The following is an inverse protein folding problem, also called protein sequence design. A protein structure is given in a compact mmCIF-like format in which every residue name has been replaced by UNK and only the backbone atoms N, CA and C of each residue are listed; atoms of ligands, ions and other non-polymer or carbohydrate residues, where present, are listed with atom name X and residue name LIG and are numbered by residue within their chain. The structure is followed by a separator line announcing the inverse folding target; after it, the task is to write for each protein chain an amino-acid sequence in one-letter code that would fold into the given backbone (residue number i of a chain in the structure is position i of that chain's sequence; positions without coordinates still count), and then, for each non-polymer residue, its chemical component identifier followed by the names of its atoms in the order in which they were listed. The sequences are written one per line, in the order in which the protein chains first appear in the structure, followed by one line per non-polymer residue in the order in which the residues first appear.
data_IF_630540932572
#
_entry.id   IF_630540932572
#
_cell.length_a   1.000
_cell.length_b   1.000
_cell.length_c   1.000
_cell.angle_alpha   90.00
_cell.angle_beta   90.00
_cell.angle_gamma   90.00
#
_symmetry.space_group_name_H-M   'P 1'
#
loop_
_entity.id
_entity.type
_entity.pdbx_description
1 polymer ?
#
# COMPACT_ATOMS: atom_id res chain seq x y z
N UNK A 1 -0.99 -3.34 3.74
CA UNK A 1 -0.63 -4.19 2.71
C UNK A 1 0.57 -4.06 2.32
N UNK A 2 1.42 -5.14 2.16
CA UNK A 2 2.76 -5.09 1.82
C UNK A 2 3.05 -5.20 0.40
N UNK A 3 3.95 -4.54 -0.53
CA UNK A 3 3.65 -4.40 -1.83
C UNK A 3 4.82 -4.87 -2.31
N UNK A 4 5.39 -5.20 -3.64
CA UNK A 4 6.76 -5.11 -4.39
C UNK A 4 6.83 -4.92 -5.61
N UNK A 5 7.88 -4.43 -6.53
CA UNK A 5 7.58 -4.54 -7.74
C UNK A 5 6.50 -5.59 -8.59
N UNK A 6 6.81 -6.55 -8.44
CA UNK A 6 5.81 -7.71 -8.94
C UNK A 6 4.36 -7.25 -8.38
N UNK A 7 4.48 -6.67 -8.26
CA UNK A 7 2.37 -6.13 -7.40
C UNK A 7 1.58 -5.42 -8.78
N UNK A 8 0.99 -6.81 -8.86
CA UNK A 8 0.01 -6.30 -10.40
C UNK A 8 -1.00 -5.35 -9.68
N UNK A 9 -1.28 -4.05 -10.68
CA UNK A 9 -2.83 -3.05 -10.56
C UNK A 9 -3.57 -3.94 -9.77
N UNK A 10 -3.98 -4.90 -10.86
CA UNK A 10 -5.51 -5.02 -11.55
C UNK A 10 -5.87 -5.82 -9.96
N UNK A 11 -4.44 -6.75 -9.20
CA UNK A 11 -4.85 -8.11 -8.13
C UNK A 11 -4.78 -6.97 -7.07
N UNK A 12 -4.49 -5.95 -7.11
CA UNK A 12 -4.65 -4.87 -5.75
C UNK A 12 -5.58 -3.85 -5.25
N UNK A 13 -6.56 -3.16 -6.94
CA UNK A 13 -7.36 -2.91 -6.86
C UNK A 13 -8.90 -3.82 -6.46
N UNK A 14 -8.72 -5.57 -7.31
CA UNK A 14 -9.76 -6.20 -6.46
C UNK A 14 -9.55 -6.73 -4.97
N UNK A 15 -8.34 -6.77 -4.58
CA UNK A 15 -7.97 -6.86 -3.05
C UNK A 15 -8.28 -5.33 -2.37
N UNK A 16 -8.58 -4.30 -2.74
CA UNK A 16 -8.91 -2.98 -2.32
C UNK A 16 -10.48 -2.63 -2.45
N UNK A 17 -10.84 -3.38 -3.26
CA UNK A 17 -12.66 -3.47 -3.67
C UNK A 17 -13.04 -4.52 -2.74
N UNK A 18 -12.66 -5.76 -2.22
CA UNK A 18 -13.30 -6.20 -1.47
C UNK A 18 -13.11 -6.48 -0.05
N UNK A 19 -11.72 -5.46 0.36
CA UNK A 19 -11.89 -5.08 2.01
C UNK A 19 -12.90 -4.02 1.87
N UNK A 20 -13.19 -3.35 1.23
CA UNK A 20 -14.10 -1.90 1.49
C UNK A 20 -15.72 -2.22 1.15
N UNK A 21 -15.79 -3.58 0.32
CA UNK A 21 -17.45 -4.16 0.69
C UNK A 21 -17.44 -4.77 1.56
N UNK A 22 -16.83 -4.98 2.55
CA UNK A 22 -17.01 -5.46 3.77
C UNK A 22 -16.94 -4.77 5.08
N UNK A 23 -15.87 -3.94 4.63
CA UNK A 23 -15.77 -2.83 6.04
C UNK A 23 -16.28 -1.17 5.25
N UNK A 24 -17.18 -0.39 6.41
CA UNK A 24 -17.16 0.47 6.08
C UNK A 24 -15.75 2.00 6.46
N UNK A 25 -15.20 2.58 5.50
CA UNK A 25 -14.10 3.27 5.87
C UNK A 25 -14.38 4.16 7.13
N UNK A 26 -14.76 4.44 8.10
CA UNK A 26 -15.56 4.75 9.24
C UNK A 26 -15.35 4.03 10.38
N UNK A 27 -14.57 2.85 9.82
CA UNK A 27 -14.57 1.38 11.05
C UNK A 27 -13.43 1.23 11.18
N UNK A 28 -12.44 2.11 9.97
CA UNK A 28 -10.90 1.18 10.00
C UNK A 28 -9.90 2.99 10.45
N UNK A 29 -8.98 2.18 11.25
CA UNK A 29 -8.03 3.50 11.86
C UNK A 29 -7.02 4.21 11.09
N UNK A 30 -7.14 2.68 9.84
CA UNK A 30 -5.69 3.36 8.95
C UNK A 30 -5.42 2.69 7.71
N UNK A 31 -5.21 2.73 6.90
CA UNK A 31 -4.67 2.38 5.69
C UNK A 31 -3.07 2.19 5.36
N UNK A 32 -2.66 1.58 5.39
CA UNK A 32 -1.01 1.19 4.97
C UNK A 32 -0.60 0.86 4.19
N UNK A 33 0.05 1.26 2.81
CA UNK A 33 0.73 0.43 1.86
C UNK A 33 2.29 0.54 2.08
N UNK A 34 2.82 -0.63 2.43
CA UNK A 34 4.10 -1.11 2.84
C UNK A 34 4.99 -1.52 1.38
N UNK A 35 6.26 -0.74 0.96
CA UNK A 35 7.31 -1.24 -0.29
C UNK A 35 8.53 -2.44 0.95
N UNK A 36 8.29 -3.38 0.01
CA UNK A 36 9.04 -3.91 0.21
C UNK A 36 10.62 -3.33 -0.37
N UNK A 37 11.89 -3.97 0.65
CA UNK A 37 12.82 -3.30 0.56
C UNK A 37 14.16 -4.29 0.20
N UNK A 38 14.99 -3.53 -0.83
CA UNK A 38 16.18 -4.52 -1.33
C UNK A 38 16.09 -5.36 -2.14
N UNK A 39 15.10 -5.92 -2.05
CA UNK A 39 14.72 -7.12 -2.87
C UNK A 39 13.08 -7.12 -3.40
N UNK A 40 13.08 -7.07 -4.76
CA UNK A 40 11.55 -6.76 -5.70
C UNK A 40 11.64 -5.30 -5.10
N UNK A 41 11.76 -4.28 -4.79
CA UNK A 41 11.58 -2.81 -4.31
C UNK A 41 10.75 -2.22 -5.72
N UNK A 42 9.69 -2.08 -5.41
CA UNK A 42 8.75 -1.07 -6.34
C UNK A 42 8.94 0.56 -6.46
N UNK A 43 8.70 0.15 -7.18
CA UNK A 43 9.39 2.18 -8.07
C UNK A 43 8.29 3.21 -7.56
N UNK A 44 8.70 4.14 -7.13
CA UNK A 44 8.10 5.31 -7.18
C UNK A 44 6.44 5.67 -7.56
N UNK A 45 6.72 5.25 -9.41
CA UNK A 45 5.96 5.36 -10.16
C UNK A 45 4.60 3.95 -9.86
N UNK A 46 5.17 3.15 -9.24
CA UNK A 46 4.17 1.72 -8.68
C UNK A 46 3.41 2.41 -7.59
N UNK A 47 4.17 3.09 -6.82
CA UNK A 47 3.71 3.32 -5.28
C UNK A 47 2.49 4.29 -5.55
N UNK A 48 2.64 5.08 -6.45
CA UNK A 48 1.79 6.17 -6.63
C UNK A 48 0.36 5.89 -7.05
N UNK A 49 0.50 5.28 -8.33
CA UNK A 49 -0.48 4.38 -9.21
C UNK A 49 -1.54 3.31 -7.48
N UNK A 50 -0.33 2.49 -6.93
CA UNK A 50 -1.03 2.03 -5.54
C UNK A 50 -2.03 2.98 -4.78
N UNK A 51 -1.55 4.08 -4.56
CA UNK A 51 -2.07 5.42 -3.18
C UNK A 51 -2.85 5.60 -4.28
N UNK A 52 -3.16 5.70 -5.61
CA UNK A 52 -4.60 6.04 -6.29
C UNK A 52 -5.30 5.36 -6.36
N UNK A 53 -4.97 4.26 -6.08
CA UNK A 53 -6.32 3.15 -6.22
C UNK A 53 -7.02 2.81 -4.64
N UNK A 54 -6.53 3.21 -3.73
CA UNK A 54 -6.80 3.37 -2.39
C UNK A 54 -7.40 4.37 -1.80
N UNK A 55 -6.86 5.70 -2.42
CA UNK A 55 -7.39 6.93 -2.09
C UNK A 55 -8.73 7.27 -2.59
N UNK A 56 -9.77 6.91 -2.81
CA UNK A 56 -10.93 7.07 -3.41
C UNK A 56 -11.87 6.36 -2.10
N UNK A 57 -11.23 5.53 -1.47
CA UNK A 57 -11.91 4.04 -0.41
C UNK A 57 -11.36 5.32 1.03
N UNK A 58 -10.09 5.32 1.07
CA UNK A 58 -9.69 6.09 2.48
C UNK A 58 -8.77 6.74 2.03
N UNK A 59 -8.88 7.99 2.64
CA UNK A 59 -8.00 9.77 2.37
C UNK A 59 -7.43 9.88 2.61
N UNK A 60 -7.00 9.20 4.37
CA UNK A 60 -6.07 8.97 5.16
C UNK A 60 -4.60 7.83 4.70
N UNK A 61 -4.92 7.30 3.59
CA UNK A 61 -3.90 5.81 3.16
C UNK A 61 -2.31 6.77 3.28
N UNK A 62 -1.45 5.95 3.84
CA UNK A 62 0.24 6.32 4.22
C UNK A 62 0.74 5.03 3.27
N UNK A 63 1.55 6.01 2.18
CA UNK A 63 2.99 5.32 1.87
C UNK A 63 3.97 4.89 2.86
N UNK A 64 4.20 3.87 3.87
CA UNK A 64 5.23 4.08 4.85
C UNK A 64 6.64 3.36 4.39
N UNK A 65 8.11 4.04 4.07
CA UNK A 65 8.99 3.65 3.73
C UNK A 65 9.62 2.57 5.22
N UNK A 66 10.25 2.00 5.05
CA UNK A 66 10.96 1.14 6.14
C UNK A 66 12.02 1.92 6.84
N UNK A 67 11.72 3.51 7.17
CA UNK A 67 13.26 3.96 7.64
C UNK A 67 13.82 3.22 8.19
N UNK A 68 13.65 2.55 9.77
CA UNK A 68 14.48 1.10 10.18
C UNK A 68 15.42 0.51 9.20
N UNK A 69 15.21 0.09 8.24
CA UNK A 69 16.19 -0.04 7.21
C UNK A 69 17.28 0.63 6.33
N UNK A 70 16.96 1.54 6.17
CA UNK A 70 17.74 2.68 5.62
C UNK A 70 18.72 3.08 7.08
N UNK A 71 18.42 3.34 7.80
CA UNK A 71 19.98 3.37 9.52
C UNK A 71 20.20 1.84 9.65
N UNK A 72 20.35 1.01 9.00
CA UNK A 72 20.89 -0.19 9.73
C UNK A 72 20.21 -0.80 11.39
N UNK A 73 19.11 -0.59 11.46
CA UNK A 73 18.46 -0.86 12.67
C UNK A 73 17.48 -2.59 12.36
N UNK A 74 17.95 -3.72 12.62
CA UNK A 74 17.56 -5.11 12.05
C UNK A 74 16.12 -5.15 12.49
#
# INVERSE_FOLDING_TARGET
IVVSSKTRLEDFKDLVDKIFQIISKHNIDGFIIQPTYGIAEPSLDLLLNLYDIVYPYYIDVKVVPQLHKFIGAP
#
